data_IF_597692872645
#
_entry.id   IF_597692872645
#
_cell.length_a   1.000
_cell.length_b   1.000
_cell.length_c   1.000
_cell.angle_alpha   90.00
_cell.angle_beta   90.00
_cell.angle_gamma   90.00
#
_symmetry.space_group_name_H-M   'P 1'
#
loop_
_entity.id
_entity.type
_entity.pdbx_description
1 polymer ?
#
# COMPACT_ATOMS: atom_id res chain seq x y z
N UNK A 1 9.25 -32.12 46.00
CA UNK A 1 8.58 -31.14 46.28
C UNK A 1 8.07 -31.13 44.69
N UNK A 2 6.74 -31.37 44.16
CA UNK A 2 6.16 -30.69 43.19
C UNK A 2 5.97 -29.96 42.44
N UNK A 3 7.17 -29.91 41.50
CA UNK A 3 7.08 -27.99 40.63
C UNK A 3 5.64 -28.49 40.53
N UNK A 4 4.77 -27.02 40.67
CA UNK A 4 3.39 -26.95 40.12
C UNK A 4 4.19 -26.24 38.73
N UNK A 5 3.85 -26.85 37.69
CA UNK A 5 4.16 -26.30 36.67
C UNK A 5 2.84 -25.31 36.48
N UNK A 6 2.79 -24.44 36.95
CA UNK A 6 1.54 -23.23 36.85
C UNK A 6 1.93 -22.87 35.81
N UNK A 7 1.09 -23.39 34.51
CA UNK A 7 0.87 -22.98 33.33
C UNK A 7 0.88 -21.13 33.22
N UNK A 8 2.40 -20.82 33.12
CA UNK A 8 2.25 -19.67 33.21
C UNK A 8 2.11 -18.93 31.82
N UNK A 9 0.58 -18.57 31.73
CA UNK A 9 0.88 -17.86 30.36
C UNK A 9 1.45 -16.77 30.10
N UNK A 10 2.06 -17.00 28.76
CA UNK A 10 3.05 -16.41 28.53
C UNK A 10 2.29 -14.85 27.08
N UNK A 11 2.95 -13.89 27.38
CA UNK A 11 2.41 -13.04 26.05
C UNK A 11 2.75 -13.49 24.71
N UNK A 12 1.73 -14.17 23.89
CA UNK A 12 2.54 -14.65 22.39
C UNK A 12 3.10 -13.47 21.56
N UNK A 13 2.95 -12.31 22.50
CA UNK A 13 3.71 -11.20 21.33
C UNK A 13 5.16 -10.96 21.52
N UNK A 14 5.50 -10.44 23.14
CA UNK A 14 6.88 -10.48 23.69
C UNK A 14 7.33 -11.33 25.06
N UNK A 15 6.58 -12.71 24.78
CA UNK A 15 6.79 -13.33 26.15
C UNK A 15 6.71 -13.71 27.03
N UNK A 16 6.46 -12.26 27.93
CA UNK A 16 6.62 -11.78 28.96
C UNK A 16 5.33 -12.33 29.87
N UNK A 17 5.35 -13.02 31.01
CA UNK A 17 4.49 -13.71 31.73
C UNK A 17 3.06 -13.09 32.00
N UNK A 18 2.07 -13.57 32.29
CA UNK A 18 0.93 -12.49 32.49
C UNK A 18 0.26 -13.56 33.42
N UNK A 19 0.19 -12.56 34.21
CA UNK A 19 -0.73 -12.83 35.70
C UNK A 19 -2.00 -12.25 36.02
N UNK A 20 -2.74 -12.93 36.32
CA UNK A 20 -4.58 -12.61 36.30
C UNK A 20 -5.17 -11.89 35.25
N UNK A 21 -5.35 -10.03 35.58
CA UNK A 21 -6.18 -9.66 34.50
C UNK A 21 -5.35 -8.80 33.51
N UNK A 22 -4.09 -9.03 33.84
CA UNK A 22 -3.33 -8.65 32.39
C UNK A 22 -3.39 -9.29 30.84
N UNK A 23 -4.23 -10.75 30.94
CA UNK A 23 -4.70 -11.55 29.73
C UNK A 23 -5.49 -10.91 28.61
N UNK A 24 -5.29 -11.06 27.89
CA UNK A 24 -6.16 -10.53 26.58
C UNK A 24 -6.10 -11.42 25.45
N UNK A 25 -7.67 -12.05 25.53
CA UNK A 25 -7.59 -13.16 24.38
C UNK A 25 -7.53 -12.79 22.97
N UNK A 26 -6.62 -13.82 22.17
CA UNK A 26 -6.45 -13.26 20.89
C UNK A 26 -7.61 -14.11 20.37
N UNK A 27 -7.84 -14.80 19.84
CA UNK A 27 -9.40 -15.13 19.50
C UNK A 27 -10.37 -15.85 20.61
N UNK A 28 -10.73 -14.37 20.43
CA UNK A 28 -12.05 -13.85 21.01
C UNK A 28 -13.39 -13.87 20.04
N UNK A 29 -14.47 -14.46 19.68
CA UNK A 29 -15.35 -14.14 18.93
C UNK A 29 -16.83 -13.02 19.33
N UNK A 30 -16.43 -12.73 20.32
CA UNK A 30 -17.28 -11.31 20.52
C UNK A 30 -16.28 -10.46 20.96
N UNK A 31 -14.99 -9.96 20.54
CA UNK A 31 -14.81 -8.72 20.99
C UNK A 31 -15.02 -7.80 20.18
N UNK A 32 -14.78 -6.49 20.14
CA UNK A 32 -15.30 -5.56 19.47
C UNK A 32 -14.18 -5.02 18.49
N UNK A 33 -12.93 -5.57 18.86
CA UNK A 33 -11.73 -5.31 18.38
C UNK A 33 -11.09 -6.49 18.21
N UNK A 34 -11.27 -7.37 17.10
CA UNK A 34 -10.78 -8.79 17.03
C UNK A 34 -8.98 -9.13 17.13
N UNK A 35 -8.00 -9.06 17.97
CA UNK A 35 -6.53 -9.19 18.37
C UNK A 35 -6.34 -9.80 17.42
N UNK A 36 -6.87 -11.21 16.99
CA UNK A 36 -6.12 -12.19 15.51
C UNK A 36 -6.48 -11.43 14.47
N UNK A 37 -7.03 -10.44 14.53
CA UNK A 37 -7.12 -9.92 12.75
C UNK A 37 -5.99 -8.67 12.57
N UNK A 38 -6.14 -8.03 13.80
CA UNK A 38 -4.57 -6.91 14.01
C UNK A 38 -3.56 -7.62 14.47
N UNK A 39 -3.53 -8.84 14.44
CA UNK A 39 -2.18 -8.96 14.83
C UNK A 39 -1.81 -9.82 13.61
N UNK A 40 -2.47 -10.63 12.65
CA UNK A 40 -2.37 -11.01 11.40
C UNK A 40 -1.73 -10.15 10.74
N UNK A 41 -2.68 -9.03 10.26
CA UNK A 41 -2.22 -7.82 9.58
C UNK A 41 -0.41 -7.35 9.90
N UNK A 42 -0.47 -7.79 11.41
CA UNK A 42 1.14 -6.82 12.53
C UNK A 42 1.98 -7.70 11.16
N UNK A 43 1.51 -9.24 11.48
CA UNK A 43 2.51 -10.19 11.02
C UNK A 43 2.85 -10.39 9.54
N UNK A 44 1.77 -10.21 8.91
CA UNK A 44 1.69 -10.37 7.28
C UNK A 44 1.19 -11.76 7.23
N UNK A 45 0.68 -12.21 7.90
CA UNK A 45 0.30 -13.69 7.89
C UNK A 45 -0.92 -14.11 8.56
N UNK A 46 -1.41 -15.45 8.09
CA UNK A 46 -2.99 -15.26 9.02
C UNK A 46 -2.77 -16.37 10.78
N UNK A 47 -3.37 -16.12 11.25
CA UNK A 47 -3.16 -16.82 12.49
C UNK A 47 -4.52 -17.57 12.90
N UNK A 48 -4.04 -18.73 13.02
CA UNK A 48 -5.29 -19.59 13.91
C UNK A 48 -4.92 -19.99 15.35
N UNK A 49 -5.78 -21.03 15.51
CA UNK A 49 -5.25 -21.51 16.84
C UNK A 49 -4.28 -22.80 16.35
N UNK A 50 -3.55 -22.83 16.72
CA UNK A 50 -2.11 -23.82 16.66
C UNK A 50 -1.37 -24.17 17.45
N UNK A 51 -2.08 -24.36 19.13
CA UNK A 51 -2.07 -24.59 19.88
C UNK A 51 -0.54 -23.70 21.07
N UNK A 52 -0.46 -22.67 20.64
CA UNK A 52 0.67 -21.93 21.01
C UNK A 52 -0.17 -20.75 21.59
N UNK A 53 0.16 -20.19 22.96
CA UNK A 53 -0.16 -18.88 23.65
C UNK A 53 -1.22 -18.20 23.43
N UNK A 54 -2.72 -18.33 23.64
CA UNK A 54 -3.98 -17.61 23.19
C UNK A 54 -3.82 -16.47 23.82
N UNK A 55 -2.99 -15.91 24.44
CA UNK A 55 -2.99 -14.27 25.10
C UNK A 55 -1.86 -13.64 24.33
N UNK A 56 -2.19 -12.15 24.78
CA UNK A 56 -1.43 -11.03 24.75
C UNK A 56 -1.35 -10.60 26.20
N UNK A 57 -0.40 -9.46 26.28
CA UNK A 57 -0.08 -8.24 27.32
C UNK A 57 -0.81 -7.14 26.84
N UNK A 58 -2.19 -6.29 27.92
CA UNK A 58 -2.49 -4.99 27.59
C UNK A 58 -1.64 -4.33 27.00
N UNK A 59 0.15 -4.16 26.86
CA UNK A 59 0.89 -3.30 26.38
C UNK A 59 0.87 -3.40 24.87
N UNK A 60 1.38 -5.20 24.49
CA UNK A 60 0.71 -5.41 23.03
C UNK A 60 -0.52 -4.92 22.20
N UNK A 61 -1.22 -5.57 23.11
CA UNK A 61 -3.04 -5.16 22.70
C UNK A 61 -3.21 -3.50 22.67
N UNK A 62 -2.04 -2.99 23.74
CA UNK A 62 -2.69 -1.74 23.12
C UNK A 62 -1.68 -1.01 21.51
N UNK A 63 -0.36 -1.73 21.55
CA UNK A 63 -0.10 -1.14 20.21
C UNK A 63 -0.35 -1.50 18.91
N UNK A 64 -1.13 -2.77 18.78
CA UNK A 64 -1.81 -3.39 18.04
C UNK A 64 -3.23 -2.69 17.43
N UNK A 65 -3.48 -2.18 18.72
CA UNK A 65 -4.64 -1.07 18.36
C UNK A 65 -4.25 0.53 17.93
N UNK A 66 -3.13 1.17 18.18
CA UNK A 66 -2.82 2.03 17.67
C UNK A 66 -2.30 1.56 16.44
N UNK A 67 -1.63 0.56 16.10
CA UNK A 67 -1.03 0.51 14.71
C UNK A 67 -2.56 0.48 13.22
N UNK A 68 -3.61 0.15 14.09
CA UNK A 68 -4.82 -0.23 13.11
C UNK A 68 -5.33 1.42 13.26
N UNK A 69 -5.15 2.05 14.14
CA UNK A 69 -5.81 3.97 13.86
C UNK A 69 -4.81 4.51 13.05
N UNK A 70 -3.48 4.31 12.75
CA UNK A 70 -2.49 4.70 11.44
C UNK A 70 -2.87 4.12 10.70
N UNK A 71 -3.33 2.88 10.27
CA UNK A 71 -3.45 2.80 8.99
C UNK A 71 -5.07 2.87 8.44
N UNK A 72 -5.79 3.39 9.45
CA UNK A 72 -7.08 4.14 9.22
C UNK A 72 -7.04 5.22 9.13
N UNK A 73 -6.07 6.38 9.61
CA UNK A 73 -5.87 7.44 9.20
C UNK A 73 -4.95 7.57 7.29
N UNK A 74 -3.72 6.82 7.18
CA UNK A 74 -3.13 6.67 6.22
C UNK A 74 -4.18 6.31 4.85
N UNK A 75 -4.76 5.39 5.14
CA UNK A 75 -6.04 5.18 4.05
C UNK A 75 -6.77 6.04 4.09
N UNK A 76 -7.16 6.91 4.60
CA UNK A 76 -8.24 8.22 4.43
C UNK A 76 -7.36 9.28 3.90
N UNK A 77 -6.10 9.44 3.77
CA UNK A 77 -5.04 10.54 3.48
C UNK A 77 -4.81 10.14 2.33
N UNK A 78 -4.37 9.02 1.84
CA UNK A 78 -4.07 8.52 0.65
C UNK A 78 -5.82 8.42 -0.54
N UNK A 79 -7.02 7.85 0.19
CA UNK A 79 -7.76 8.24 -0.66
C UNK A 79 -8.57 9.59 -1.31
N UNK A 80 -7.88 10.30 -0.06
CA UNK A 80 -8.16 11.90 -0.40
C UNK A 80 -7.05 12.97 -1.36
N UNK A 81 -5.59 12.09 -1.06
CA UNK A 81 -4.60 12.67 -1.97
C UNK A 81 -4.52 12.25 -3.23
N UNK A 82 -5.27 11.01 -3.65
CA UNK A 82 -4.99 10.54 -4.96
C UNK A 82 -6.05 10.89 -5.93
N UNK A 83 -7.07 11.08 -5.46
CA UNK A 83 -8.32 11.94 -6.42
C UNK A 83 -7.51 13.12 -6.66
N UNK A 84 -7.19 14.02 -5.90
CA UNK A 84 -6.48 15.53 -6.03
C UNK A 84 -5.35 15.38 -7.01
N UNK A 85 -4.17 14.33 -6.75
CA UNK A 85 -3.14 14.10 -7.69
C UNK A 85 -3.40 13.15 -8.99
N UNK A 86 -4.66 12.94 -9.14
CA UNK A 86 -5.02 12.72 -10.52
C UNK A 86 -5.24 13.44 -11.51
N UNK A 87 -6.62 14.77 -10.49
CA UNK A 87 -6.39 15.92 -11.35
C UNK A 87 -5.42 16.72 -12.24
N UNK A 88 -4.57 17.22 -11.29
CA UNK A 88 -3.44 17.27 -11.23
C UNK A 88 -2.09 17.26 -12.47
N UNK A 89 -2.03 15.67 -12.14
CA UNK A 89 -1.86 14.58 -13.71
C UNK A 89 -2.11 14.63 -15.03
N UNK A 90 -3.59 14.79 -14.86
CA UNK A 90 -4.16 14.96 -16.00
C UNK A 90 -3.92 16.68 -16.58
N UNK A 91 -4.21 17.61 -15.62
CA UNK A 91 -3.70 18.80 -16.21
C UNK A 91 -2.82 19.14 -16.62
N UNK A 92 -1.27 18.80 -15.99
CA UNK A 92 -0.29 18.98 -16.24
C UNK A 92 0.36 18.12 -18.02
N UNK A 93 -0.52 16.64 -18.12
CA UNK A 93 -0.08 16.20 -19.50
C UNK A 93 -1.03 16.65 -20.28
N UNK A 94 -2.38 17.41 -20.37
CA UNK A 94 -3.13 18.40 -21.15
C UNK A 94 -2.21 19.57 -21.84
N UNK A 95 -1.59 20.35 -20.65
CA UNK A 95 -0.45 21.42 -20.87
C UNK A 95 0.77 20.44 -21.83
N UNK A 96 1.55 19.33 -21.11
CA UNK A 96 2.39 18.98 -22.31
C UNK A 96 2.25 18.55 -23.62
N UNK A 97 0.67 17.86 -24.29
CA UNK A 97 0.14 17.57 -25.17
C UNK A 97 0.09 19.01 -26.06
N UNK A 98 -0.22 20.03 -25.42
CA UNK A 98 -0.90 21.40 -26.02
C UNK A 98 0.78 22.09 -26.80
N UNK A 99 1.28 22.36 -25.33
CA UNK A 99 2.76 23.01 -25.84
C UNK A 99 3.80 21.56 -26.67
N UNK A 100 3.38 20.86 -27.00
CA UNK A 100 4.42 19.52 -27.57
C UNK A 100 3.67 20.14 -29.33
N UNK A 101 2.52 19.71 -28.94
CA UNK A 101 1.76 19.97 -30.64
C UNK A 101 1.87 21.67 -30.93
N UNK A 102 1.78 22.48 -30.54
CA UNK A 102 1.92 24.06 -31.07
C UNK A 102 3.69 23.89 -31.21
N UNK A 103 4.25 23.71 -30.53
CA UNK A 103 5.75 22.92 -30.66
C UNK A 103 6.20 23.02 -32.02
N UNK A 104 5.51 21.53 -32.70
CA UNK A 104 5.79 20.63 -33.50
C UNK A 104 5.35 21.11 -34.84
N UNK A 105 3.79 22.23 -34.46
CA UNK A 105 3.33 22.84 -35.75
C UNK A 105 4.32 23.91 -36.30
N UNK A 106 4.76 24.47 -35.08
CA UNK A 106 5.62 25.73 -35.36
C UNK A 106 7.20 25.29 -36.02
N UNK A 107 7.53 24.68 -35.68
CA UNK A 107 8.94 23.88 -36.14
C UNK A 107 8.85 22.98 -36.59
N UNK A 108 8.44 22.30 -37.37
CA UNK A 108 8.68 21.65 -38.67
C UNK A 108 8.94 22.45 -39.44
N UNK A 109 9.54 22.45 -39.98
CA UNK A 109 10.78 22.95 -41.35
C UNK A 109 9.95 22.27 -42.28
N UNK A 110 9.38 23.33 -43.12
CA UNK A 110 9.22 23.08 -44.67
C UNK A 110 10.02 22.35 -45.36
N UNK A 111 9.83 20.74 -45.41
CA UNK A 111 10.81 19.79 -45.67
C UNK A 111 10.09 18.95 -46.58
N UNK A 112 9.30 19.72 -47.28
CA UNK A 112 8.63 19.22 -48.87
C UNK A 112 8.43 19.96 -50.10
N UNK A 113 10.18 19.72 -50.48
CA UNK A 113 10.56 20.08 -51.79
C UNK A 113 9.82 18.57 -52.16
N UNK A 114 9.58 18.46 -53.18
CA UNK A 114 9.15 17.07 -53.91
C UNK A 114 10.38 16.57 -54.48
N UNK A 115 10.48 15.29 -54.65
CA UNK A 115 9.34 14.60 -55.41
C UNK A 115 9.22 13.16 -54.96
N UNK A 116 8.14 12.27 -55.48
CA UNK A 116 7.53 11.04 -55.87
C UNK A 116 7.28 10.38 -55.20
N UNK A 117 6.13 9.49 -55.50
CA UNK A 117 5.07 8.55 -55.68
C UNK A 117 5.57 7.33 -54.83
N UNK A 118 5.33 6.77 -53.69
CA UNK A 118 5.80 5.53 -53.18
C UNK A 118 4.67 5.12 -51.69
N UNK A 119 3.61 4.63 -51.39
CA UNK A 119 2.72 3.51 -50.91
C UNK A 119 3.53 3.30 -49.87
N UNK A 120 2.91 3.27 -48.65
CA UNK A 120 3.43 1.96 -47.54
C UNK A 120 3.27 2.80 -45.72
N UNK A 121 1.70 2.74 -45.72
CA UNK A 121 1.72 2.97 -44.45
C UNK A 121 2.52 2.49 -42.88
N UNK A 122 3.02 3.28 -42.06
CA UNK A 122 3.77 2.51 -40.64
C UNK A 122 3.50 3.47 -39.45
N UNK A 123 2.22 3.80 -39.14
CA UNK A 123 2.22 4.55 -37.56
C UNK A 123 2.48 3.12 -36.85
N UNK A 124 3.59 3.19 -36.40
CA UNK A 124 4.74 2.47 -35.31
C UNK A 124 4.86 2.80 -33.72
N UNK A 125 3.53 2.93 -33.76
CA UNK A 125 3.66 2.42 -32.31
C UNK A 125 3.78 3.63 -30.98
N UNK A 126 3.26 4.86 -30.73
CA UNK A 126 3.89 5.45 -29.48
C UNK A 126 2.67 5.02 -28.22
N UNK A 127 3.39 4.24 -28.06
CA UNK A 127 2.88 3.05 -26.50
C UNK A 127 3.48 2.48 -25.55
N UNK A 128 5.14 3.06 -26.02
CA UNK A 128 5.78 2.68 -24.79
C UNK A 128 6.38 3.52 -23.76
N UNK A 129 6.47 4.73 -24.47
CA UNK A 129 7.03 5.77 -23.54
C UNK A 129 5.77 6.46 -22.12
N UNK A 130 4.70 6.38 -22.42
CA UNK A 130 3.71 6.24 -21.10
C UNK A 130 3.58 5.47 -20.33
N UNK A 131 3.78 3.50 -20.45
CA UNK A 131 4.44 3.25 -19.31
C UNK A 131 5.71 3.15 -17.83
N UNK A 132 6.48 3.29 -18.80
CA UNK A 132 7.83 3.94 -18.50
C UNK A 132 7.67 4.58 -17.04
N UNK A 133 7.19 5.86 -17.52
CA UNK A 133 6.84 7.25 -16.30
C UNK A 133 5.88 7.09 -15.65
N UNK A 134 4.68 5.85 -15.94
CA UNK A 134 3.87 5.58 -14.57
C UNK A 134 4.25 4.93 -13.94
N UNK A 135 5.15 3.80 -14.50
CA UNK A 135 5.75 2.63 -13.87
C UNK A 135 7.04 3.37 -12.74
N UNK A 136 7.65 4.32 -13.07
CA UNK A 136 8.87 5.23 -12.34
C UNK A 136 8.10 6.00 -11.97
N UNK A 137 6.54 6.84 -11.52
CA UNK A 137 6.22 7.58 -10.31
C UNK A 137 5.31 6.60 -9.71
N UNK A 138 5.06 5.66 -9.58
CA UNK A 138 4.32 4.54 -8.95
C UNK A 138 5.84 3.69 -8.35
N UNK A 139 6.93 3.11 -8.58
CA UNK A 139 8.08 2.92 -7.80
C UNK A 139 8.72 4.08 -7.39
N UNK A 140 9.07 5.17 -7.68
CA UNK A 140 9.06 6.24 -6.63
C UNK A 140 8.48 6.65 -5.57
N UNK A 141 7.45 6.32 -5.50
CA UNK A 141 6.33 6.24 -4.00
C UNK A 141 6.59 5.29 -3.36
N UNK A 142 7.09 4.29 -3.19
CA UNK A 142 7.39 3.18 -2.45
C UNK A 142 8.89 3.16 -1.45
N UNK A 143 9.94 3.66 -1.80
CA UNK A 143 11.30 3.85 -0.96
C UNK A 143 10.97 4.97 -0.30
#
# INVERSE_FOLDING_TARGET
MLDVVKMKESCRICARELCGNQRRWIFHPAAKLNLQVLLSHAVGRELSRDGRGEFACSKCAFMLDRMYRFDTVVARVEALSLERLHKLLLEKDRLRHCIGGLYRKNNAEDGSVAPSAGTGGGVVGTELGLKTSLWWIYQSSRT
#
